data_IF_175278518555
#
_entry.id   IF_175278518555
#
_cell.length_a   1.000
_cell.length_b   1.000
_cell.length_c   1.000
_cell.angle_alpha   90.00
_cell.angle_beta   90.00
_cell.angle_gamma   90.00
#
_symmetry.space_group_name_H-M   'P 1'
#
loop_
_entity.id
_entity.type
_entity.pdbx_description
1 polymer ?
#
# COMPACT_ATOMS: atom_id res chain seq x y z
N UNK A 1 -29.80 -54.68 -24.09
CA UNK A 1 -29.13 -55.94 -24.72
C UNK A 1 -27.47 -55.13 -25.23
N UNK A 2 -26.69 -56.18 -24.62
CA UNK A 2 -25.61 -56.63 -25.34
C UNK A 2 -24.55 -55.58 -25.64
N UNK A 3 -23.34 -55.63 -24.12
CA UNK A 3 -22.18 -57.09 -24.50
C UNK A 3 -21.34 -56.41 -25.20
N UNK A 4 -20.33 -56.56 -25.24
CA UNK A 4 -19.37 -57.57 -24.54
C UNK A 4 -17.72 -57.12 -24.43
N UNK A 5 -16.85 -57.52 -22.98
CA UNK A 5 -15.44 -58.08 -23.11
C UNK A 5 -14.44 -57.98 -24.15
N UNK A 6 -13.52 -58.17 -24.01
CA UNK A 6 -12.82 -59.14 -23.35
C UNK A 6 -11.27 -58.19 -23.43
N UNK A 7 -10.39 -58.34 -22.43
CA UNK A 7 -9.27 -59.07 -22.25
C UNK A 7 -7.90 -59.52 -23.34
N UNK A 8 -6.63 -59.30 -22.74
CA UNK A 8 -5.73 -59.97 -22.76
C UNK A 8 -4.06 -59.90 -22.37
N UNK A 9 -3.45 -59.76 -21.05
CA UNK A 9 -1.62 -59.93 -21.01
C UNK A 9 -1.06 -60.41 -21.84
N UNK A 10 -0.05 -59.86 -21.48
CA UNK A 10 1.19 -61.28 -20.91
C UNK A 10 2.61 -60.06 -20.89
N UNK A 11 2.95 -60.84 -19.97
CA UNK A 11 4.31 -60.25 -19.90
C UNK A 11 5.22 -61.62 -19.96
N UNK A 12 6.38 -60.19 -20.12
CA UNK A 12 7.94 -61.24 -20.14
C UNK A 12 9.10 -60.55 -19.48
N UNK A 13 9.35 -61.38 -18.79
CA UNK A 13 10.69 -61.14 -17.75
C UNK A 13 11.97 -61.85 -18.63
N UNK A 14 12.96 -61.36 -18.72
CA UNK A 14 14.52 -61.28 -18.80
C UNK A 14 15.58 -61.20 -18.06
N UNK A 15 15.50 -61.63 -16.52
CA UNK A 15 16.98 -61.42 -16.06
C UNK A 15 18.61 -61.72 -16.78
N UNK A 16 19.26 -60.96 -16.35
CA UNK A 16 20.84 -61.15 -16.87
C UNK A 16 21.70 -60.30 -15.39
N UNK A 17 21.85 -61.40 -15.10
CA UNK A 17 23.05 -60.77 -14.01
C UNK A 17 24.71 -60.86 -14.43
N UNK A 18 25.34 -60.09 -13.72
CA UNK A 18 26.88 -60.40 -13.81
C UNK A 18 27.19 -58.74 -14.01
N UNK A 19 28.50 -58.20 -13.57
CA UNK A 19 29.43 -57.75 -13.77
C UNK A 19 29.96 -56.66 -13.02
N UNK A 20 30.49 -57.29 -11.90
CA UNK A 20 31.31 -56.65 -10.60
C UNK A 20 32.68 -55.98 -10.74
N UNK A 21 32.84 -54.35 -10.78
CA UNK A 21 34.03 -53.90 -11.22
C UNK A 21 34.13 -53.20 -10.16
N UNK A 22 34.82 -52.95 -8.70
CA UNK A 22 34.64 -52.02 -8.11
C UNK A 22 36.19 -50.88 -8.78
N UNK A 23 36.07 -49.96 -8.85
CA UNK A 23 36.98 -48.97 -9.18
C UNK A 23 36.86 -47.85 -8.11
N UNK A 24 37.46 -47.52 -7.29
CA UNK A 24 37.95 -46.85 -6.14
C UNK A 24 37.77 -45.07 -6.81
N UNK A 25 37.22 -44.55 -7.16
CA UNK A 25 37.66 -42.99 -7.44
C UNK A 25 37.27 -42.20 -6.06
N UNK A 26 38.50 -41.95 -5.32
CA UNK A 26 38.23 -41.08 -4.39
C UNK A 26 38.78 -39.70 -5.08
N UNK A 27 37.35 -39.15 -5.33
CA UNK A 27 36.95 -37.52 -5.67
C UNK A 27 36.61 -36.68 -4.77
N UNK A 28 37.47 -35.98 -4.24
CA UNK A 28 37.51 -34.76 -3.86
C UNK A 28 35.77 -34.36 -4.03
N UNK A 29 34.91 -34.51 -3.56
CA UNK A 29 33.56 -33.73 -4.03
C UNK A 29 34.25 -32.20 -3.66
N UNK A 30 33.97 -31.38 -4.38
CA UNK A 30 33.74 -30.35 -4.70
C UNK A 30 32.03 -30.39 -4.03
N UNK A 31 32.00 -29.38 -3.08
CA UNK A 31 30.38 -28.93 -2.86
C UNK A 31 30.23 -28.09 -4.11
N UNK A 32 29.48 -28.62 -5.53
CA UNK A 32 28.76 -27.63 -6.19
C UNK A 32 27.57 -26.56 -4.91
N UNK A 33 28.24 -25.70 -4.97
CA UNK A 33 27.73 -24.67 -4.33
C UNK A 33 26.48 -24.51 -5.52
N UNK A 34 25.41 -25.15 -6.00
CA UNK A 34 24.62 -24.30 -6.69
C UNK A 34 24.64 -22.95 -6.03
N UNK A 35 25.47 -21.89 -6.63
CA UNK A 35 24.82 -20.79 -6.70
C UNK A 35 23.26 -20.36 -7.03
N UNK A 36 22.32 -20.36 -6.56
CA UNK A 36 21.44 -19.49 -6.80
C UNK A 36 21.31 -18.33 -7.34
N UNK A 37 21.63 -18.27 -8.31
CA UNK A 37 22.37 -16.78 -9.17
C UNK A 37 20.96 -15.85 -8.88
N UNK A 38 19.69 -15.84 -8.76
CA UNK A 38 18.49 -15.51 -8.61
C UNK A 38 18.05 -15.67 -7.17
N UNK A 39 17.05 -14.65 -6.38
CA UNK A 39 15.68 -14.93 -5.86
C UNK A 39 14.93 -14.08 -5.99
N UNK A 40 14.15 -14.20 -5.66
CA UNK A 40 12.37 -13.95 -6.04
C UNK A 40 11.90 -13.23 -4.84
N UNK A 41 11.35 -12.11 -4.84
CA UNK A 41 10.94 -11.43 -3.33
C UNK A 41 9.21 -10.93 -3.80
N UNK A 42 8.40 -11.18 -3.27
CA UNK A 42 6.83 -10.83 -3.55
C UNK A 42 6.53 -9.57 -2.68
N UNK A 43 6.31 -8.36 -2.73
CA UNK A 43 5.87 -6.98 -2.11
C UNK A 43 4.50 -6.93 -2.69
N UNK A 44 3.92 -7.19 -1.73
CA UNK A 44 2.12 -6.82 -1.06
C UNK A 44 1.75 -5.51 -1.02
N UNK A 45 1.54 -4.56 -1.52
CA UNK A 45 1.44 -3.26 -1.53
C UNK A 45 0.53 -2.17 -1.75
N UNK A 46 -0.01 -1.41 -1.50
CA UNK A 46 -1.40 -0.74 -1.74
C UNK A 46 -1.07 0.44 -3.10
N UNK A 47 -2.27 0.64 -3.38
CA UNK A 47 -2.06 1.29 -4.96
C UNK A 47 -1.48 2.53 -5.27
N UNK A 48 -1.36 3.38 -4.26
CA UNK A 48 -0.66 4.68 -4.84
C UNK A 48 0.85 4.67 -4.84
N UNK A 49 1.71 2.97 -4.73
CA UNK A 49 2.73 3.46 -4.77
C UNK A 49 3.29 2.12 -5.72
N UNK A 50 2.50 2.12 -7.01
CA UNK A 50 2.84 1.68 -8.17
C UNK A 50 4.21 2.17 -8.75
N UNK A 51 4.24 3.28 -9.15
CA UNK A 51 5.72 4.55 -9.86
C UNK A 51 6.75 4.20 -8.82
N UNK A 52 6.51 4.24 -7.78
CA UNK A 52 7.26 4.34 -6.83
C UNK A 52 8.20 2.75 -6.24
N UNK A 53 7.51 1.86 -6.49
CA UNK A 53 8.36 0.40 -6.22
C UNK A 53 9.15 0.20 -7.79
N UNK A 54 8.12 0.25 -8.90
CA UNK A 54 8.90 0.24 -10.26
C UNK A 54 10.02 0.91 -10.26
N UNK A 55 10.31 2.26 -10.03
CA UNK A 55 11.74 3.13 -9.60
C UNK A 55 12.77 2.61 -8.46
N UNK A 56 12.12 2.02 -7.22
CA UNK A 56 12.75 1.76 -6.05
C UNK A 56 13.45 0.21 -6.48
N UNK A 57 12.59 -0.67 -7.25
CA UNK A 57 12.68 -1.95 -7.60
C UNK A 57 14.38 -2.09 -8.56
N UNK A 58 14.28 -1.33 -9.19
CA UNK A 58 15.64 -1.10 -9.80
C UNK A 58 16.71 -0.57 -8.88
N UNK A 59 16.89 0.55 -8.74
CA UNK A 59 17.70 0.36 -7.29
C UNK A 59 18.26 -0.29 -6.68
N UNK A 60 17.34 -0.92 -5.85
CA UNK A 60 17.34 -2.40 -4.93
C UNK A 60 17.83 -3.72 -5.87
N UNK A 61 17.84 -3.69 -7.15
CA UNK A 61 17.84 -4.95 -7.58
C UNK A 61 19.67 -5.00 -7.89
N UNK A 62 20.34 -3.33 -8.12
CA UNK A 62 21.56 -2.71 -8.46
C UNK A 62 21.87 -2.96 -6.99
N UNK A 63 21.61 -2.23 -6.23
CA UNK A 63 22.18 -2.51 -4.99
C UNK A 63 22.46 -4.11 -4.26
N UNK A 64 21.62 -4.83 -4.32
CA UNK A 64 21.75 -6.42 -3.68
C UNK A 64 22.52 -7.33 -4.74
N UNK A 65 22.89 -7.19 -5.74
CA UNK A 65 23.98 -7.78 -6.85
C UNK A 65 25.08 -7.04 -6.34
N UNK A 66 25.57 -5.45 -6.28
CA UNK A 66 26.36 -5.23 -5.83
C UNK A 66 27.20 -5.52 -4.85
N UNK A 67 25.81 -5.50 -3.43
CA UNK A 67 26.64 -6.56 -1.95
C UNK A 67 26.62 -7.62 -2.04
N UNK A 68 25.79 -8.44 -2.70
CA UNK A 68 25.91 -10.14 -2.40
C UNK A 68 26.43 -11.12 -3.66
N UNK A 69 26.18 -10.31 -4.95
CA UNK A 69 26.30 -10.96 -5.89
C UNK A 69 25.48 -12.07 -6.42
N UNK A 70 24.08 -11.94 -5.90
CA UNK A 70 22.82 -12.41 -6.55
C UNK A 70 21.81 -11.27 -6.83
N UNK A 71 21.36 -11.99 -7.89
CA UNK A 71 19.97 -11.08 -8.35
C UNK A 71 19.19 -11.37 -8.10
N UNK A 72 17.99 -10.09 -8.04
CA UNK A 72 16.95 -10.54 -7.18
C UNK A 72 15.78 -9.74 -8.57
N UNK A 73 14.46 -10.50 -8.28
CA UNK A 73 13.72 -9.83 -9.19
C UNK A 73 12.58 -9.87 -8.09
N UNK A 74 11.74 -8.89 -8.11
CA UNK A 74 11.12 -8.37 -7.41
C UNK A 74 9.24 -8.46 -8.00
N UNK A 75 8.58 -9.14 -7.76
CA UNK A 75 7.55 -9.73 -7.84
C UNK A 75 6.27 -7.97 -7.07
N UNK A 76 5.07 -7.55 -7.74
CA UNK A 76 4.61 -6.78 -7.18
C UNK A 76 3.33 -7.19 -7.18
N UNK A 77 2.26 -6.84 -6.42
CA UNK A 77 0.91 -6.61 -5.83
C UNK A 77 0.04 -5.43 -5.55
N UNK A 78 -0.38 -4.84 -6.41
CA UNK A 78 -1.15 -3.52 -5.82
C UNK A 78 -2.56 -3.44 -5.66
N UNK A 79 -3.35 -3.06 -4.50
CA UNK A 79 -4.87 -2.70 -4.68
C UNK A 79 -4.99 -2.05 -3.54
N UNK A 80 -6.26 -2.04 -3.08
CA UNK A 80 -6.58 -1.10 -2.18
C UNK A 80 -6.30 -2.03 -0.50
N UNK A 81 -5.26 -0.97 0.06
CA UNK A 81 -4.46 -1.66 1.05
C UNK A 81 -5.24 -2.39 2.20
N UNK A 82 -6.34 -2.30 2.96
CA UNK A 82 -7.07 -3.78 3.64
C UNK A 82 -7.71 -4.94 3.00
N UNK A 83 -7.29 -4.92 1.49
CA UNK A 83 -7.77 -6.03 0.79
C UNK A 83 -6.73 -6.75 0.80
N UNK A 84 -5.68 -6.24 0.20
CA UNK A 84 -4.19 -6.47 0.35
C UNK A 84 -4.05 -6.86 1.69
N UNK A 85 -4.40 -6.65 2.93
CA UNK A 85 -3.85 -7.15 4.25
C UNK A 85 -4.76 -8.77 4.03
N UNK A 86 -5.98 -8.78 4.04
CA UNK A 86 -6.89 -9.65 4.11
C UNK A 86 -6.24 -10.74 2.49
N UNK A 87 -5.87 -10.65 2.24
CA UNK A 87 -5.23 -11.67 1.19
C UNK A 87 -4.36 -12.39 1.41
N UNK A 88 -3.55 -11.30 2.26
CA UNK A 88 -2.19 -11.99 2.64
C UNK A 88 -2.60 -12.75 4.06
N UNK A 89 -3.25 -12.15 4.35
CA UNK A 89 -3.74 -13.19 5.94
C UNK A 89 -4.64 -14.07 5.76
N UNK A 90 -4.93 -14.49 4.33
CA UNK A 90 -5.86 -15.51 4.13
C UNK A 90 -4.94 -16.57 2.87
N UNK A 91 -3.59 -16.32 3.17
CA UNK A 91 -2.24 -17.34 2.14
C UNK A 91 -2.09 -16.42 1.08
N UNK A 92 -2.16 -15.88 0.40
CA UNK A 92 -1.24 -14.51 -0.75
C UNK A 92 0.35 -14.58 -0.18
N UNK A 93 0.80 -15.54 -0.56
CA UNK A 93 2.44 -15.53 -0.32
C UNK A 93 3.19 -14.36 -0.77
N UNK A 94 3.09 -13.32 0.57
CA UNK A 94 4.04 -11.93 0.45
C UNK A 94 5.68 -12.00 1.36
N UNK A 95 6.79 -11.76 0.31
CA UNK A 95 8.16 -12.00 1.44
C UNK A 95 7.98 -10.73 2.49
N UNK A 96 7.33 -9.26 1.89
CA UNK A 96 7.24 -8.26 2.39
C UNK A 96 5.65 -7.75 2.20
N UNK A 97 5.38 -6.52 3.47
CA UNK A 97 4.00 -6.17 3.08
C UNK A 97 4.06 -4.46 2.77
N UNK A 98 3.74 -3.73 2.03
CA UNK A 98 4.19 -1.97 2.35
C UNK A 98 2.53 -1.65 2.20
N UNK A 99 1.89 -1.42 3.14
CA UNK A 99 0.42 -0.90 3.05
C UNK A 99 0.24 0.59 3.23
N UNK A 100 -0.84 1.21 3.53
CA UNK A 100 -1.34 2.24 3.65
C UNK A 100 -1.00 2.67 4.85
N UNK A 101 -1.44 1.86 5.93
CA UNK A 101 -1.80 2.12 7.48
C UNK A 101 -1.28 0.80 8.63
N UNK A 102 -0.67 1.00 9.50
CA UNK A 102 -0.69 -0.22 10.52
C UNK A 102 -1.89 -0.61 11.06
N UNK A 103 -2.59 -0.35 11.12
CA UNK A 103 -3.69 -1.48 11.20
C UNK A 103 -3.89 -2.44 10.19
N UNK A 104 -3.89 -2.20 8.92
CA UNK A 104 -3.68 -3.51 7.71
C UNK A 104 -2.32 -4.21 8.04
N UNK A 105 -1.38 -3.97 8.80
CA UNK A 105 -0.27 -4.76 8.79
C UNK A 105 -0.47 -5.63 10.28
N UNK A 106 -1.09 -4.86 11.04
CA UNK A 106 -1.67 -5.88 12.42
C UNK A 106 -2.60 -7.04 11.58
N UNK A 107 -3.80 -6.59 10.84
CA UNK A 107 -4.34 -7.67 10.60
C UNK A 107 -3.67 -9.06 9.85
N UNK A 108 -2.73 -8.86 9.21
CA UNK A 108 -1.65 -10.02 9.09
C UNK A 108 -0.74 -10.66 10.33
N UNK A 109 -0.60 -10.03 11.14
CA UNK A 109 -0.07 -10.22 12.42
C UNK A 109 -1.20 -11.13 13.34
N UNK A 110 -2.20 -10.77 13.42
CA UNK A 110 -3.15 -11.26 14.37
C UNK A 110 -3.26 -12.34 13.34
N UNK A 111 -3.10 -12.25 12.08
CA UNK A 111 -3.47 -14.17 11.22
C UNK A 111 -1.52 -14.94 11.40
N UNK A 112 -1.18 -14.55 12.38
CA UNK A 112 0.14 -15.06 13.18
C UNK A 112 1.07 -15.08 11.91
N UNK A 113 1.33 -14.53 11.34
CA UNK A 113 2.23 -13.95 9.68
C UNK A 113 3.28 -13.29 9.54
N UNK A 114 3.17 -12.29 10.91
CA UNK A 114 3.83 -11.40 11.33
C UNK A 114 4.64 -11.30 12.66
N UNK A 115 5.69 -10.81 13.36
CA UNK A 115 5.85 -10.62 14.71
C UNK A 115 5.27 -10.05 15.00
N UNK A 116 5.54 -9.95 16.82
CA UNK A 116 4.66 -8.56 17.31
C UNK A 116 5.92 -7.93 17.28
N UNK A 117 5.63 -6.44 17.30
CA UNK A 117 6.41 -6.05 17.37
C UNK A 117 7.59 -5.12 16.27
N UNK A 118 6.80 -5.58 15.10
CA UNK A 118 7.16 -5.37 13.42
C UNK A 118 7.17 -3.71 13.15
N UNK A 119 6.40 -2.96 14.30
CA UNK A 119 6.21 -1.47 14.43
C UNK A 119 7.48 -1.12 14.55
N UNK A 120 8.33 -1.63 15.16
CA UNK A 120 9.81 -1.05 15.81
C UNK A 120 11.17 -1.69 15.14
N UNK A 121 10.72 -2.76 14.22
CA UNK A 121 11.73 -3.15 13.42
C UNK A 121 12.32 -2.08 12.41
N UNK A 122 12.04 -1.10 11.73
CA UNK A 122 12.42 -0.16 11.04
C UNK A 122 12.02 1.33 11.63
N UNK A 123 13.11 2.30 11.18
CA UNK A 123 12.85 3.28 11.81
C UNK A 123 11.42 4.26 11.68
N UNK A 124 10.70 4.93 12.06
CA UNK A 124 9.70 6.01 12.52
C UNK A 124 8.23 5.26 12.05
N UNK A 125 8.77 4.03 13.44
CA UNK A 125 7.85 3.33 12.90
C UNK A 125 7.02 2.13 11.81
N UNK A 126 8.80 2.02 11.64
CA UNK A 126 8.53 1.00 10.36
C UNK A 126 7.51 1.63 9.14
N UNK A 127 7.22 3.27 9.21
CA UNK A 127 7.59 3.96 7.91
C UNK A 127 8.27 4.82 7.30
N UNK A 128 8.36 4.23 6.35
CA UNK A 128 10.21 4.68 5.67
C UNK A 128 10.08 6.38 4.31
N UNK A 129 8.64 6.43 4.41
CA UNK A 129 7.87 8.02 3.75
C UNK A 129 6.85 8.31 4.21
N UNK A 130 5.98 9.56 3.98
CA UNK A 130 5.45 10.04 4.40
C UNK A 130 3.98 10.56 2.89
N UNK A 131 2.80 11.17 3.52
CA UNK A 131 2.20 11.94 2.63
C UNK A 131 0.88 12.16 3.23
N UNK A 132 -0.04 13.11 2.40
CA UNK A 132 -0.96 13.92 3.12
C UNK A 132 -2.22 13.83 2.16
N UNK A 133 -3.38 14.15 2.85
CA UNK A 133 -4.45 14.70 1.81
C UNK A 133 -4.78 15.94 1.00
N UNK A 134 -5.02 15.79 -0.08
CA UNK A 134 -5.14 17.02 -0.60
C UNK A 134 -6.40 16.85 -1.78
N UNK A 135 -6.93 18.48 -2.71
CA UNK A 135 -8.00 17.83 -3.06
C UNK A 135 -7.53 18.15 -4.37
N UNK A 136 -7.52 17.35 -5.60
CA UNK A 136 -7.36 17.49 -7.38
C UNK A 136 -8.87 18.54 -7.31
N UNK A 137 -8.63 18.87 -8.04
CA UNK A 137 -9.84 19.92 -8.75
C UNK A 137 -9.45 20.29 -10.25
N UNK A 138 -10.83 20.31 -11.04
CA UNK A 138 -10.52 20.49 -12.65
C UNK A 138 -10.26 22.10 -12.53
N UNK A 139 -9.00 22.35 -13.49
CA UNK A 139 -8.79 23.13 -14.14
C UNK A 139 -9.49 24.49 -13.86
N UNK A 140 -9.20 25.15 -13.48
CA UNK A 140 -9.51 27.08 -12.81
C UNK A 140 -10.86 26.68 -11.70
N UNK A 141 -10.74 25.40 -11.12
CA UNK A 141 -11.45 25.59 -9.89
C UNK A 141 -12.88 25.87 -10.42
N UNK A 142 -13.78 25.03 -10.67
CA UNK A 142 -15.05 25.70 -11.17
C UNK A 142 -16.24 25.90 -10.50
N UNK A 143 -15.76 25.37 -8.86
CA UNK A 143 -16.64 25.06 -7.91
C UNK A 143 -15.92 25.76 -6.66
N UNK A 144 -14.81 26.63 -7.47
CA UNK A 144 -14.22 27.35 -5.50
C UNK A 144 -13.86 26.68 -4.85
N UNK A 145 -13.30 25.66 -4.85
CA UNK A 145 -12.86 24.80 -3.40
C UNK A 145 -11.71 25.13 -2.87
N UNK A 146 -11.95 25.57 -1.82
CA UNK A 146 -10.35 25.93 -1.44
C UNK A 146 -10.24 25.23 -0.02
N UNK A 147 -11.53 24.81 0.75
CA UNK A 147 -11.73 23.93 2.00
C UNK A 147 -12.53 22.67 2.07
N UNK A 148 -12.70 22.00 3.03
CA UNK A 148 -13.43 20.83 3.52
C UNK A 148 -14.82 21.41 3.31
N UNK A 149 -15.36 22.73 4.02
CA UNK A 149 -16.90 23.12 4.16
C UNK A 149 -17.22 23.53 2.41
N UNK A 150 -15.93 23.48 1.53
CA UNK A 150 -16.81 23.78 -0.21
C UNK A 150 -16.79 22.43 -0.10
N UNK A 151 -16.27 21.29 -0.06
CA UNK A 151 -16.48 19.76 -0.44
C UNK A 151 -17.78 19.18 0.11
N UNK A 152 -18.12 20.13 1.05
CA UNK A 152 -19.29 19.46 2.12
C UNK A 152 -20.81 20.25 1.74
N UNK A 153 -20.17 21.15 0.39
CA UNK A 153 -21.55 22.00 -0.32
C UNK A 153 -23.00 21.07 -1.30
N UNK A 154 -23.67 21.34 -0.75
CA UNK A 154 -24.65 21.15 -1.76
C UNK A 154 -24.25 20.99 -3.54
N UNK A 155 -24.44 20.11 -4.46
CA UNK A 155 -24.14 20.24 -5.99
C UNK A 155 -22.28 20.48 -6.03
N UNK A 156 -21.79 19.69 -5.49
CA UNK A 156 -19.88 19.27 -5.53
C UNK A 156 -20.12 18.00 -5.27
N UNK A 157 -19.67 17.39 -6.58
CA UNK A 157 -19.72 16.02 -6.97
C UNK A 157 -18.57 15.32 -6.33
N UNK A 158 -18.15 14.49 -5.39
CA UNK A 158 -17.02 14.41 -4.95
C UNK A 158 -16.72 13.07 -5.19
N UNK A 159 -15.62 12.75 -5.47
CA UNK A 159 -15.06 11.61 -5.77
C UNK A 159 -14.06 10.74 -4.60
N UNK A 160 -13.92 9.61 -4.04
CA UNK A 160 -12.81 9.20 -2.81
C UNK A 160 -13.06 7.98 -3.07
N UNK A 161 -12.26 6.69 -2.55
CA UNK A 161 -12.46 5.42 -2.28
C UNK A 161 -13.11 5.05 -0.94
N UNK A 162 -13.87 3.48 -1.14
CA UNK A 162 -14.53 3.25 0.39
C UNK A 162 -13.82 2.78 1.21
N UNK A 163 -13.54 3.38 2.67
CA UNK A 163 -13.09 3.28 3.68
C UNK A 163 -13.05 1.78 4.48
N UNK A 164 -14.19 0.65 3.92
CA UNK A 164 -14.41 -0.45 4.28
C UNK A 164 -13.07 -1.05 2.90
N UNK A 165 -12.22 -0.70 2.54
CA UNK A 165 -12.11 -1.87 1.28
C UNK A 165 -10.19 -0.56 1.12
N UNK A 166 -10.29 0.75 1.21
CA UNK A 166 -8.89 1.39 0.61
C UNK A 166 -8.72 1.82 1.82
N UNK A 167 -7.54 1.63 2.89
CA UNK A 167 -6.54 2.28 3.39
C UNK A 167 -6.72 3.93 3.54
N UNK A 168 -6.21 4.55 1.78
CA UNK A 168 -6.16 5.27 1.34
C UNK A 168 -7.36 6.47 2.11
N UNK A 169 -8.91 5.93 1.46
CA UNK A 169 -10.15 6.12 2.29
C UNK A 169 -10.33 6.72 3.41
N UNK A 170 -9.66 5.60 4.60
CA UNK A 170 -9.22 6.23 6.10
C UNK A 170 -9.15 7.19 6.30
N UNK A 171 -8.08 7.89 5.78
CA UNK A 171 -6.85 8.97 5.68
C UNK A 171 -7.92 9.83 5.23
N UNK A 172 -8.12 9.80 4.03
CA UNK A 172 -9.28 11.01 3.69
C UNK A 172 -10.05 11.08 4.66
N UNK A 173 -11.25 10.33 5.12
CA UNK A 173 -12.16 10.83 6.59
C UNK A 173 -11.61 10.97 7.24
N UNK A 174 -10.82 10.93 8.16
CA UNK A 174 -9.80 10.77 9.28
C UNK A 174 -9.81 12.68 8.94
N UNK A 175 -8.98 13.33 7.85
CA UNK A 175 -8.20 14.39 7.82
C UNK A 175 -10.06 15.25 7.45
N UNK A 176 -10.88 14.98 7.11
CA UNK A 176 -12.11 15.57 7.26
C UNK A 176 -12.94 15.73 8.25
N UNK A 177 -12.48 14.50 8.81
CA UNK A 177 -12.86 14.57 10.56
C UNK A 177 -12.18 15.12 11.66
N UNK A 178 -10.62 15.50 11.46
CA UNK A 178 -9.90 16.21 12.15
C UNK A 178 -10.28 17.77 12.02
N UNK A 179 -10.68 18.29 10.62
CA UNK A 179 -11.35 19.35 10.27
C UNK A 179 -12.54 19.79 11.08
N UNK A 180 -13.46 19.00 10.79
CA UNK A 180 -14.73 19.30 11.47
C UNK A 180 -14.43 19.54 13.00
N UNK A 181 -13.53 18.31 13.69
CA UNK A 181 -13.45 18.36 14.95
C UNK A 181 -13.15 20.00 15.68
N UNK A 182 -11.87 20.35 15.09
CA UNK A 182 -11.35 21.49 15.21
C UNK A 182 -12.50 22.75 14.93
N UNK A 183 -13.27 22.58 13.63
CA UNK A 183 -14.39 23.77 13.33
C UNK A 183 -15.62 23.84 14.49
N UNK A 184 -15.66 22.48 15.08
CA UNK A 184 -16.56 22.33 15.86
C UNK A 184 -16.22 22.66 17.12
N UNK A 185 -15.41 22.37 17.88
CA UNK A 185 -14.67 22.41 18.77
C UNK A 185 -15.04 20.74 19.87
N UNK A 186 -14.86 19.72 19.38
CA UNK A 186 -15.65 18.73 20.11
C UNK A 186 -17.04 18.17 19.85
N UNK A 187 -17.55 19.24 19.17
CA UNK A 187 -19.33 18.68 19.19
C UNK A 187 -18.81 17.50 18.48
N UNK A 188 -19.37 15.97 18.47
CA UNK A 188 -19.27 14.79 17.58
C UNK A 188 -20.40 14.86 16.89
N UNK A 189 -21.98 15.49 17.53
CA UNK A 189 -22.92 15.41 16.63
C UNK A 189 -23.10 16.52 15.66
N UNK A 190 -22.41 17.68 15.47
CA UNK A 190 -22.15 18.64 14.35
C UNK A 190 -20.80 18.19 13.50
N UNK A 191 -19.70 17.28 14.15
CA UNK A 191 -18.62 16.75 13.34
C UNK A 191 -19.54 15.59 12.42
N UNK A 192 -20.52 14.85 12.83
CA UNK A 192 -20.70 13.54 12.61
C UNK A 192 -21.86 13.60 11.30
N UNK A 193 -22.52 15.39 11.45
CA UNK A 193 -23.74 15.82 10.63
C UNK A 193 -23.01 16.33 9.19
N UNK A 194 -21.51 16.98 9.61
CA UNK A 194 -20.85 17.40 8.38
C UNK A 194 -20.19 16.36 7.47
N UNK A 195 -19.95 15.32 8.43
CA UNK A 195 -18.88 14.15 7.35
C UNK A 195 -20.14 13.83 6.46
N UNK A 196 -21.59 13.81 7.07
CA UNK A 196 -22.34 12.86 6.29
C UNK A 196 -22.89 13.59 5.25
N UNK A 197 -22.91 14.74 4.98
CA UNK A 197 -23.28 15.94 4.21
C UNK A 197 -21.93 15.88 3.32
N UNK A 198 -20.53 15.54 3.78
CA UNK A 198 -19.48 15.21 2.68
C UNK A 198 -19.78 14.13 1.83
N UNK A 199 -20.43 12.68 2.35
CA UNK A 199 -20.64 11.21 1.81
C UNK A 199 -21.56 11.35 1.18
N UNK A 200 -22.59 12.73 1.15
CA UNK A 200 -24.09 12.68 0.50
C UNK A 200 -23.90 13.18 -1.03
N UNK A 201 -22.80 13.85 -0.81
CA UNK A 201 -21.72 14.37 -2.35
C UNK A 201 -20.81 13.71 -3.03
N UNK A 202 -20.65 12.17 -2.14
CA UNK A 202 -19.92 11.66 -3.18
C UNK A 202 -20.52 10.38 -4.09
N UNK A 203 -20.21 10.51 -5.48
CA UNK A 203 -20.72 10.11 -6.36
C UNK A 203 -20.32 8.66 -6.59
N UNK A 204 -18.83 8.34 -6.50
CA UNK A 204 -18.69 6.99 -6.44
C UNK A 204 -17.64 6.71 -5.23
N UNK A 205 -17.81 5.07 -4.64
CA UNK A 205 -16.98 4.42 -3.62
C UNK A 205 -16.08 3.62 -4.24
N UNK A 206 -15.22 3.97 -5.13
CA UNK A 206 -14.04 3.07 -5.49
C UNK A 206 -13.22 2.11 -4.21
N UNK A 207 -12.83 0.91 -4.59
CA UNK A 207 -12.61 -0.50 -4.08
C UNK A 207 -10.93 0.35 -3.54
N UNK A 208 -10.35 1.09 -4.25
CA UNK A 208 -8.96 1.54 -3.99
C UNK A 208 -9.21 3.30 -4.16
N UNK A 209 -7.69 4.04 -4.13
CA UNK A 209 -6.75 4.87 -4.68
C UNK A 209 -7.30 5.16 -5.95
N UNK A 210 -6.62 4.27 -6.31
CA UNK A 210 -6.10 4.23 -8.09
C UNK A 210 -7.59 4.33 -9.17
N UNK A 211 -8.12 3.55 -7.83
CA UNK A 211 -9.84 3.59 -8.80
C UNK A 211 -10.57 4.83 -8.72
N UNK A 212 -10.42 5.01 -7.50
CA UNK A 212 -10.78 7.06 -7.34
C UNK A 212 -10.25 7.45 -8.50
N UNK A 213 -9.10 7.58 -8.76
CA UNK A 213 -8.11 8.53 -9.21
C UNK A 213 -8.66 8.17 -10.97
N UNK A 214 -8.75 6.83 -11.44
CA UNK A 214 -9.46 6.54 -12.60
C UNK A 214 -10.86 7.68 -12.83
N UNK A 215 -11.72 7.23 -11.98
CA UNK A 215 -12.97 7.89 -12.12
C UNK A 215 -13.27 9.12 -11.85
N UNK A 216 -12.16 10.09 -11.37
CA UNK A 216 -12.12 11.45 -11.42
C UNK A 216 -11.48 11.59 -12.40
N UNK A 217 -9.97 11.40 -13.29
CA UNK A 217 -9.05 11.82 -13.96
C UNK A 217 -9.80 11.13 -15.58
N UNK A 218 -9.76 10.10 -15.77
CA UNK A 218 -10.30 9.40 -17.08
C UNK A 218 -11.48 9.05 -17.49
N UNK A 219 -12.07 9.03 -16.35
CA UNK A 219 -13.81 8.83 -16.40
C UNK A 219 -14.35 10.27 -16.21
N UNK A 220 -13.70 11.15 -16.36
CA UNK A 220 -14.69 13.03 -15.94
C UNK A 220 -15.07 12.82 -15.14
N UNK A 221 -15.35 11.94 -13.98
CA UNK A 221 -16.59 12.25 -12.95
C UNK A 221 -16.14 13.33 -11.67
N UNK A 222 -17.29 13.49 -11.30
CA UNK A 222 -17.51 14.81 -9.90
C UNK A 222 -16.29 15.98 -10.16
N UNK A 223 -16.25 16.95 -9.46
CA UNK A 223 -15.56 18.22 -9.34
C UNK A 223 -14.46 18.08 -8.13
N UNK A 224 -14.36 17.03 -7.29
CA UNK A 224 -13.08 17.49 -6.61
C UNK A 224 -13.37 15.50 -6.40
N UNK A 225 -11.47 15.10 -6.36
CA UNK A 225 -11.18 14.18 -5.36
C UNK A 225 -10.36 14.02 -4.41
N UNK A 226 -10.92 13.64 -3.58
CA UNK A 226 -10.03 13.30 -1.79
C UNK A 226 -8.88 12.37 -2.43
N UNK A 227 -7.69 13.01 -2.62
CA UNK A 227 -6.64 12.39 -2.92
C UNK A 227 -5.49 12.50 -2.47
N UNK A 228 -4.74 11.66 -2.29
CA UNK A 228 -2.81 11.60 -2.10
C UNK A 228 -2.80 12.32 -2.76
N UNK A 229 -1.75 13.33 -1.58
CA UNK A 229 -0.69 14.14 -2.37
C UNK A 229 -0.21 13.09 -3.86
N UNK A 230 0.57 12.53 -3.56
CA UNK A 230 1.38 11.61 -4.94
C UNK A 230 0.52 11.53 -6.46
N UNK A 231 -0.95 11.26 -5.79
CA UNK A 231 -1.99 10.96 -7.07
C UNK A 231 -2.36 11.99 -7.57
N UNK A 232 -2.37 12.97 -6.06
CA UNK A 232 -2.92 14.23 -7.18
C UNK A 232 -1.54 15.03 -8.16
N UNK A 233 -0.07 15.16 -7.67
CA UNK A 233 1.16 15.15 -8.73
C UNK A 233 1.11 14.75 -9.60
N UNK A 234 0.86 12.95 -9.59
CA UNK A 234 1.08 11.94 -10.65
C UNK A 234 -0.10 12.50 -11.52
N UNK A 235 -1.37 12.91 -11.18
CA UNK A 235 -2.41 13.12 -12.32
C UNK A 235 -2.12 14.66 -12.92
N UNK A 236 -1.49 15.67 -12.59
CA UNK A 236 -1.27 16.63 -13.07
C UNK A 236 0.12 16.64 -14.14
N UNK A 237 0.88 15.55 -13.65
CA UNK A 237 2.16 15.42 -14.23
C UNK A 237 1.58 14.70 -15.78
N UNK A 238 0.71 13.78 -16.02
CA UNK A 238 0.09 12.94 -16.71
C UNK A 238 -0.86 13.88 -17.78
N UNK A 239 -0.99 14.74 -17.14
CA UNK A 239 -2.73 15.70 -17.64
C UNK A 239 -1.88 17.04 -17.29
N UNK A 240 -1.16 17.67 -17.83
CA UNK A 240 -0.83 18.90 -17.82
C UNK A 240 -1.84 20.20 -18.01
N UNK A 241 -2.05 21.07 -17.28
CA UNK A 241 -3.36 22.15 -17.66
C UNK A 241 -4.78 21.24 -17.39
N UNK A 242 -4.86 20.39 -16.99
CA UNK A 242 -6.25 20.07 -16.85
C UNK A 242 -6.85 19.95 -15.38
N UNK A 243 -5.70 20.21 -14.12
CA UNK A 243 -5.84 19.63 -12.77
C UNK A 243 -5.04 20.96 -12.44
N UNK A 244 -5.74 20.81 -10.65
CA UNK A 244 -5.12 21.94 -9.65
C UNK A 244 -5.20 21.20 -8.55
N UNK A 245 -4.15 21.12 -7.51
CA UNK A 245 -4.63 20.79 -6.42
C UNK A 245 -4.49 22.01 -5.24
N UNK A 246 -5.58 21.78 -4.25
CA UNK A 246 -5.94 22.88 -3.67
C UNK A 246 -5.14 21.95 -2.22
N UNK A 247 -4.51 22.46 -1.66
CA UNK A 247 -4.19 22.36 -0.09
C UNK A 247 -5.03 22.61 0.84
N UNK A 248 -5.91 21.66 1.76
CA UNK A 248 -6.72 21.88 3.03
C UNK A 248 -6.12 22.51 3.84
N UNK A 249 -7.10 23.52 4.78
CA UNK A 249 -6.21 24.18 5.91
C UNK A 249 -5.84 22.71 6.84
N UNK A 250 -6.71 22.31 6.98
CA UNK A 250 -6.42 21.41 8.25
C UNK A 250 -6.23 19.93 7.59
N UNK A 251 -5.24 18.93 7.50
CA UNK A 251 -5.09 17.53 6.54
C UNK A 251 -4.58 16.93 7.74
N UNK A 252 -3.95 15.56 7.19
CA UNK A 252 -3.52 13.88 8.21
C UNK A 252 -1.81 13.80 7.56
N UNK A 253 -1.25 13.58 8.65
CA UNK A 253 -0.27 12.51 8.25
C UNK A 253 -0.37 11.43 8.02
N UNK A 254 -0.60 11.27 6.97
CA UNK A 254 -0.31 9.90 6.16
C UNK A 254 0.84 9.16 6.38
N UNK A 255 1.00 7.74 7.17
CA UNK A 255 2.44 6.77 7.24
C UNK A 255 1.93 5.91 7.05
N UNK A 256 2.42 5.46 6.02
CA UNK A 256 2.29 3.63 5.31
C UNK A 256 3.52 3.01 6.17
N UNK A 257 3.38 1.58 6.11
CA UNK A 257 3.66 1.18 6.72
C UNK A 257 4.10 -0.36 6.34
N UNK A 258 5.65 -0.68 6.45
CA UNK A 258 6.13 -1.48 5.75
C UNK A 258 6.63 -2.86 7.01
N UNK A 259 6.23 -4.10 7.07
CA UNK A 259 6.75 -5.10 7.29
C UNK A 259 7.26 -6.64 6.45
N UNK A 260 8.07 -7.16 7.10
CA UNK A 260 8.61 -8.77 6.65
C UNK A 260 7.45 -9.35 7.40
N UNK A 261 7.00 -10.59 6.51
CA UNK A 261 5.78 -11.43 6.32
C UNK A 261 7.04 -13.20 6.59
N UNK A 262 7.23 -12.80 8.56
CA UNK A 262 7.90 -13.71 9.24
C UNK A 262 8.07 -15.21 8.70
N UNK A 263 6.83 -15.70 8.32
CA UNK A 263 6.02 -17.20 8.29
C UNK A 263 6.55 -17.58 7.19
N UNK A 264 6.49 -16.08 6.62
CA UNK A 264 6.85 -16.42 4.71
C UNK A 264 8.30 -16.84 4.22
N UNK A 265 9.05 -15.28 5.04
CA UNK A 265 10.24 -15.46 4.37
C UNK A 265 10.96 -16.64 5.08
N UNK A 266 10.46 -17.22 6.22
CA UNK A 266 11.19 -18.42 6.78
C UNK A 266 11.29 -19.93 5.81
N UNK A 267 9.71 -19.80 5.49
CA UNK A 267 9.85 -21.14 4.86
C UNK A 267 10.18 -20.98 3.21
N UNK A 268 10.13 -19.46 2.95
CA UNK A 268 10.72 -19.52 1.45
C UNK A 268 12.32 -19.85 1.75
N UNK A 269 13.29 -18.91 2.77
CA UNK A 269 15.01 -18.51 3.02
C UNK A 269 14.71 -17.59 2.22
N UNK A 270 14.29 -16.29 2.57
CA UNK A 270 14.14 -14.81 1.67
C UNK A 270 14.06 -14.05 3.02
N UNK A 271 14.62 -14.78 4.47
CA UNK A 271 14.53 -13.46 4.80
C UNK A 271 15.74 -12.03 4.93
N UNK A 272 16.30 -12.47 4.56
CA UNK A 272 17.90 -11.72 4.30
C UNK A 272 17.36 -10.66 3.55
N UNK A 273 16.94 -10.90 2.10
CA UNK A 273 16.41 -10.18 1.44
C UNK A 273 15.22 -9.41 1.27
N UNK A 274 14.81 -9.81 2.04
CA UNK A 274 13.46 -8.89 2.31
C UNK A 274 13.32 -8.16 3.45
N UNK A 275 14.54 -8.82 4.60
CA UNK A 275 15.09 -7.47 5.84
C UNK A 275 15.39 -6.18 5.10
N UNK A 276 16.49 -6.82 3.83
CA UNK A 276 17.07 -5.28 3.17
C UNK A 276 16.49 -4.54 2.52
N UNK A 277 15.48 -5.40 1.64
CA UNK A 277 14.36 -4.75 0.65
C UNK A 277 13.70 -3.23 1.71
N UNK A 278 13.12 -3.60 2.92
CA UNK A 278 12.63 -2.68 3.59
C UNK A 278 13.65 -1.87 4.12
N UNK A 279 14.70 -2.42 4.56
CA UNK A 279 16.11 -1.33 5.05
C UNK A 279 16.38 -0.74 4.17
N UNK A 280 16.93 -0.81 2.76
CA UNK A 280 17.01 0.17 1.86
C UNK A 280 16.27 0.87 1.67
N UNK A 281 14.91 0.83 1.79
CA UNK A 281 14.31 2.01 1.69
C UNK A 281 14.70 3.85 2.53
N UNK A 282 15.19 3.39 3.83
CA UNK A 282 15.83 4.29 3.96
C UNK A 282 16.75 4.77 3.99
N UNK A 283 17.73 4.13 3.45
CA UNK A 283 18.65 5.00 2.43
C UNK A 283 18.50 6.24 1.39
N UNK A 284 19.66 7.27 1.55
CA UNK A 284 19.44 8.32 0.98
C UNK A 284 18.97 8.39 -0.92
N UNK A 285 19.13 7.20 -1.16
CA UNK A 285 19.11 6.70 -2.64
C UNK A 285 17.67 6.88 -2.54
N UNK A 286 16.85 5.80 -1.87
CA UNK A 286 15.57 5.30 -1.90
C UNK A 286 14.67 6.05 -1.49
N UNK A 287 15.45 7.06 -0.68
CA UNK A 287 14.20 8.44 0.17
C UNK A 287 14.10 9.57 -1.01
N UNK A 288 15.33 9.88 -1.90
CA UNK A 288 15.24 10.88 -3.34
C UNK A 288 14.10 10.06 -4.21
N UNK A 289 14.09 8.87 -4.69
CA UNK A 289 13.27 8.18 -5.40
C UNK A 289 11.90 7.91 -4.70
N UNK A 290 11.55 8.17 -2.99
CA UNK A 290 10.53 8.47 -2.84
C UNK A 290 10.07 9.55 -2.99
N UNK A 291 10.85 10.94 -3.21
CA UNK A 291 10.27 12.32 -3.57
C UNK A 291 10.03 12.84 -4.94
N UNK A 292 10.77 12.13 -5.58
CA UNK A 292 11.08 12.04 -7.03
C UNK A 292 9.69 11.78 -7.29
N UNK A 293 8.86 10.31 -6.63
CA UNK A 293 7.33 9.80 -6.69
C UNK A 293 6.49 10.35 -6.17
N UNK A 294 6.72 11.84 -5.54
CA UNK A 294 5.85 12.84 -4.69
C UNK A 294 5.28 11.87 -3.21
N UNK A 295 6.06 11.34 -2.86
CA UNK A 295 6.16 10.83 -1.12
C UNK A 295 6.93 11.91 -0.58
N UNK A 296 6.44 11.88 0.57
CA UNK A 296 7.48 12.79 1.46
C UNK A 296 8.72 12.41 2.39
N UNK A 297 9.95 12.35 1.79
CA UNK A 297 11.14 11.49 2.52
C UNK A 297 10.65 11.11 4.13
N UNK A 298 11.34 10.49 4.84
CA UNK A 298 11.19 10.21 5.98
C UNK A 298 12.78 11.41 6.45
N UNK A 299 14.19 11.28 6.04
CA UNK A 299 14.73 11.54 5.53
C UNK A 299 14.72 13.75 5.80
N UNK A 300 14.79 14.00 6.85
CA UNK A 300 14.27 15.60 6.59
C UNK A 300 15.15 16.31 6.05
N UNK A 301 16.71 16.45 5.57
CA UNK A 301 17.15 16.55 5.10
C UNK A 301 16.54 16.86 3.47
N UNK A 302 16.58 15.52 3.27
CA UNK A 302 16.52 15.31 1.69
C UNK A 302 15.03 16.34 1.48
N UNK A 303 14.00 15.50 2.34
CA UNK A 303 12.35 16.30 2.21
C UNK A 303 12.85 18.11 1.77
N UNK A 304 13.58 18.31 2.53
CA UNK A 304 14.12 19.90 2.15
C UNK A 304 14.37 20.16 0.43
N UNK A 305 14.84 19.09 0.27
CA UNK A 305 15.11 18.99 -1.23
C UNK A 305 13.78 19.34 -2.24
N UNK A 306 12.81 18.75 -1.75
CA UNK A 306 11.54 19.07 -2.53
C UNK A 306 10.56 20.22 -1.74
N UNK A 307 11.46 21.31 -0.99
CA UNK A 307 10.23 22.37 -0.87
C UNK A 307 9.77 22.96 -1.47
N UNK A 308 10.11 22.55 -3.02
CA UNK A 308 9.48 23.46 -4.16
C UNK A 308 8.43 22.35 -4.64
N UNK A 309 8.26 21.60 -3.91
CA UNK A 309 7.25 20.49 -4.52
C UNK A 309 6.06 20.76 -3.31
N UNK A 310 6.71 20.34 -1.92
CA UNK A 310 5.83 20.19 -0.81
C UNK A 310 5.66 21.22 -0.29
N UNK A 311 3.75 21.34 0.13
CA UNK A 311 4.19 22.91 1.54
C UNK A 311 4.07 21.89 2.58
N UNK A 312 5.68 22.33 3.21
CA UNK A 312 5.85 22.21 4.42
C UNK A 312 5.30 22.61 5.41
N UNK A 313 4.00 23.53 5.51
CA UNK A 313 3.71 23.96 6.36
C UNK A 313 2.32 24.07 6.39
N UNK A 314 1.96 22.82 6.04
CA UNK A 314 0.27 22.12 6.01
C UNK A 314 0.25 21.83 7.17
N UNK A 315 -0.75 22.27 7.97
CA UNK A 315 -1.12 21.91 9.35
C UNK A 315 -1.73 20.36 9.52
N UNK A 316 -0.84 19.20 9.97
CA UNK A 316 -1.14 17.73 9.76
C UNK A 316 -1.67 17.87 11.13
N UNK A 317 -2.71 16.52 11.30
CA UNK A 317 -2.89 16.19 12.78
C UNK A 317 -2.32 14.56 12.34
N UNK A 318 -2.34 13.34 13.15
CA UNK A 318 -1.89 12.53 13.04
C UNK A 318 -2.53 11.22 14.18
N UNK A 319 -2.63 10.33 13.48
CA UNK A 319 -3.19 8.65 14.07
C UNK A 319 -3.70 9.36 15.51
N UNK A 320 -2.40 9.16 15.94
CA UNK A 320 -2.67 9.86 17.92
C UNK A 320 -3.64 10.62 18.08
N UNK A 321 -3.82 11.97 17.46
CA UNK A 321 -5.11 12.65 17.79
C UNK A 321 -6.67 11.90 17.56
N UNK A 322 -6.04 10.67 17.43
CA UNK A 322 -7.30 9.75 17.66
C UNK A 322 -7.29 8.66 18.02
N UNK A 323 -6.23 8.36 18.83
CA UNK A 323 -6.04 7.44 20.13
C UNK A 323 -5.35 6.27 19.19
N UNK A 324 -4.91 6.47 17.83
CA UNK A 324 -4.48 5.42 17.47
C UNK A 324 -5.44 4.59 16.49
N UNK A 325 -4.53 3.76 15.72
CA UNK A 325 -4.92 2.89 14.66
C UNK A 325 -6.75 2.03 15.37
N UNK A 326 -6.37 1.47 16.39
CA UNK A 326 -7.57 0.41 17.43
C UNK A 326 -8.42 1.25 17.70
N UNK A 327 -8.33 2.75 18.05
CA UNK A 327 -9.64 3.56 18.34
C UNK A 327 -10.42 3.80 17.32
N UNK A 328 -9.52 4.55 16.37
CA UNK A 328 -10.13 4.99 15.61
C UNK A 328 -10.54 3.69 14.34
N UNK A 329 -10.24 2.93 13.68
CA UNK A 329 -10.75 1.79 13.62
C UNK A 329 -12.01 1.40 14.25
N UNK A 330 -12.19 0.78 15.38
CA UNK A 330 -13.13 0.33 16.27
C UNK A 330 -14.14 1.94 16.43
N UNK A 331 -13.94 2.64 16.16
CA UNK A 331 -15.23 4.09 16.38
C UNK A 331 -15.66 4.43 14.98
N UNK A 332 -14.75 4.51 13.53
CA UNK A 332 -15.45 5.02 12.68
C UNK A 332 -15.94 3.83 11.34
N UNK A 333 -14.94 3.03 11.50
CA UNK A 333 -14.96 2.11 10.32
C UNK A 333 -15.10 0.19 10.65
N UNK A 334 -15.14 0.27 11.86
CA UNK A 334 -15.80 -1.08 12.42
C UNK A 334 -16.99 -1.34 12.22
N UNK A 335 -17.21 -2.64 11.53
CA UNK A 335 -19.23 -2.90 11.49
C UNK A 335 -20.13 -2.11 12.75
N UNK A 336 -20.70 -1.44 12.20
CA UNK A 336 -21.83 -0.69 13.04
C UNK A 336 -21.25 0.62 13.33
N UNK A 337 -19.82 1.06 13.02
CA UNK A 337 -19.04 2.14 13.68
C UNK A 337 -19.56 3.31 12.99
N UNK A 338 -19.10 5.00 13.16
CA UNK A 338 -19.85 6.19 12.20
C UNK A 338 -20.05 5.91 10.92
N UNK A 339 -19.03 5.43 10.31
CA UNK A 339 -18.97 6.02 9.15
C UNK A 339 -20.23 4.78 8.13
N UNK A 340 -20.40 3.67 8.95
CA UNK A 340 -21.80 2.82 8.23
C UNK A 340 -22.96 3.43 8.66
N UNK A 341 -23.18 4.02 9.53
CA UNK A 341 -24.39 5.00 10.41
C UNK A 341 -24.67 6.43 9.33
N UNK A 342 -23.60 6.92 9.32
CA UNK A 342 -23.73 8.44 8.22
C UNK A 342 -23.80 7.88 6.96
N UNK A 343 -22.93 6.50 6.27
CA UNK A 343 -23.39 6.58 4.89
C UNK A 343 -24.56 4.97 4.66
N UNK A 344 -25.82 5.52 4.91
CA UNK A 344 -26.55 4.69 4.85
C UNK A 344 -26.96 4.80 3.22
N UNK A 345 -26.62 3.92 2.42
CA UNK A 345 -27.12 4.02 0.98
C UNK A 345 -28.60 4.51 0.82
N UNK A 346 -28.64 4.76 -0.18
CA UNK A 346 -29.71 5.58 -1.28
C UNK A 346 -30.64 4.46 -1.48
#
# INVERSE_FOLDING_TARGET
MNNLRTKVLSAVLAVSVFGASAVAFTGCGKKDTTNDSKVTLTNVSYDPTRELYESYNKIFSKHWKEETGQDVEVTQSHGGSGKQALEVANGLEADVVTLALEYDVNAIRDAGLIEDGWVNEFDNDSSPYTSTIVFLVRKGNPKNIKDWDDVAKDGVGVITPNPKTSGGARWNYLAAWAYADKKYNGDEAKIEDFIKKLYQNVLVLDSGARGATTSFVENGQGDVLLAWENEAYLSIKDNPDEYEIVTPSVSILAQPSVAVVDEVVDQRGTRKVATEYLSYLYSDEAQRIAGDNYYRPYNKEILKEYSDVFDLNINLVTINDFGGWDEAQKKHFADGGIFDKIYEKK
#
